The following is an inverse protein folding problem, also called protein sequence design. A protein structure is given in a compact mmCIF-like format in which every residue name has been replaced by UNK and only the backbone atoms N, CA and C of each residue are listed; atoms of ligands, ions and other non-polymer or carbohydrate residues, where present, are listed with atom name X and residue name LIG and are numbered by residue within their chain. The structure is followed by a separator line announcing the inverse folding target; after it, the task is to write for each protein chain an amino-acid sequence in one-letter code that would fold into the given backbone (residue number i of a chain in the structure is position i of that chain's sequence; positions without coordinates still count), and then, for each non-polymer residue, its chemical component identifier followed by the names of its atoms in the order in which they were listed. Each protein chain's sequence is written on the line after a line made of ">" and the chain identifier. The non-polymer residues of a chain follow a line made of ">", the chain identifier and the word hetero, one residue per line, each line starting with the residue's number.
data_IF_810654160165
#
_entry.id   IF_810654160165
#
_cell.length_a   1.000
_cell.length_b   1.000
_cell.length_c   1.000
_cell.angle_alpha   90.00
_cell.angle_beta   90.00
_cell.angle_gamma   90.00
#
_symmetry.space_group_name_H-M   'P 1'
#
loop_
_entity.id
_entity.type
_entity.pdbx_description
1 polymer ?
#
# COMPACT_ATOMS: atom_id res chain seq x y z
N UNK A 1 13.74 4.54 7.80
CA UNK A 1 12.56 4.60 7.79
C UNK A 1 12.07 4.24 6.72
N UNK A 2 10.80 2.86 6.54
CA UNK A 2 10.00 2.47 5.22
C UNK A 2 8.72 3.13 5.38
N UNK A 3 8.62 4.24 4.58
CA UNK A 3 7.18 4.95 5.07
C UNK A 3 6.30 4.20 3.69
N UNK A 4 4.88 3.76 3.94
CA UNK A 4 3.98 3.32 3.17
C UNK A 4 3.82 4.32 2.51
N UNK A 5 3.08 4.83 1.26
CA UNK A 5 1.86 6.04 0.52
C UNK A 5 1.17 5.22 0.03
N UNK A 6 0.45 4.16 0.21
CA UNK A 6 -0.49 3.87 -0.34
C UNK A 6 -1.68 4.47 -0.42
N UNK A 7 -1.74 5.16 0.88
CA UNK A 7 -3.13 6.09 0.55
C UNK A 7 -2.81 6.94 -0.45
N UNK A 8 -1.70 7.39 -0.87
CA UNK A 8 -1.23 8.34 -1.47
C UNK A 8 -2.01 7.86 -3.17
N UNK A 9 -1.15 6.65 -3.27
CA UNK A 9 -1.51 6.47 -4.86
C UNK A 9 -3.00 5.58 -4.96
N UNK A 10 -3.63 5.29 -3.52
CA UNK A 10 -5.22 5.12 -3.81
C UNK A 10 -6.08 6.32 -4.03
N UNK A 11 -5.39 7.37 -3.82
CA UNK A 11 -6.37 9.03 -4.10
C UNK A 11 -5.96 9.25 -5.67
N UNK A 12 -4.73 8.79 -5.57
CA UNK A 12 -4.45 9.44 -7.18
C UNK A 12 -5.44 8.54 -8.06
N UNK A 13 -5.58 7.23 -7.70
CA UNK A 13 -6.32 6.35 -8.44
C UNK A 13 -7.85 6.38 -8.40
N UNK A 14 -7.86 7.29 -7.41
CA UNK A 14 -9.24 7.39 -7.30
C UNK A 14 -9.93 6.04 -6.55
N UNK A 15 -9.62 5.39 -5.94
CA UNK A 15 -9.94 3.64 -5.84
C UNK A 15 -10.38 3.74 -3.78
N UNK A 16 -10.99 2.89 -3.72
CA UNK A 16 -11.22 3.19 -2.42
C UNK A 16 -10.61 2.11 -1.33
N UNK A 17 -10.35 1.50 -0.13
CA UNK A 17 -10.18 0.43 0.36
C UNK A 17 -10.83 -0.68 -0.15
N UNK A 18 -12.60 -0.09 -0.06
CA UNK A 18 -13.28 -1.79 -0.39
C UNK A 18 -12.91 -2.17 -1.81
N UNK A 19 -12.91 -1.10 -2.70
CA UNK A 19 -12.49 -1.39 -3.94
C UNK A 19 -11.34 -1.94 -4.80
N UNK A 20 -10.01 -1.65 -3.54
CA UNK A 20 -8.74 -2.71 -3.55
C UNK A 20 -8.67 -3.48 -3.15
N UNK A 21 -9.40 -3.81 -1.67
CA UNK A 21 -9.22 -4.82 -1.52
C UNK A 21 -10.30 -6.37 -1.88
N UNK A 22 -11.08 -5.38 -2.92
CA UNK A 22 -12.25 -6.74 -3.37
C UNK A 22 -11.09 -7.22 -4.73
N UNK A 23 -10.27 -6.27 -5.24
CA UNK A 23 -9.77 -6.71 -6.64
C UNK A 23 -8.32 -7.39 -6.08
N UNK A 24 -7.74 -7.15 -5.15
CA UNK A 24 -6.55 -7.88 -4.76
C UNK A 24 -6.43 -9.20 -4.12
N UNK A 25 -8.16 -9.19 -3.19
CA UNK A 25 -8.70 -10.28 -2.87
C UNK A 25 -7.52 -10.45 -1.12
N UNK A 26 -7.80 -9.17 -0.53
CA UNK A 26 -7.16 -9.15 0.40
C UNK A 26 -7.86 -8.43 1.43
N UNK A 27 -8.59 -9.05 2.68
CA UNK A 27 -9.46 -8.68 3.59
C UNK A 27 -9.20 -6.47 3.70
N UNK A 28 -9.97 -5.90 4.29
CA UNK A 28 -10.06 -4.79 4.63
C UNK A 28 -9.31 -4.26 5.94
N UNK A 29 -9.34 -5.46 6.97
CA UNK A 29 -8.44 -5.32 8.05
C UNK A 29 -6.73 -5.15 7.09
N UNK A 30 -6.46 -6.20 6.88
CA UNK A 30 -4.98 -5.85 6.88
C UNK A 30 -4.84 -5.23 5.40
N UNK A 31 -5.46 -4.85 4.99
CA UNK A 31 -5.13 -3.83 4.04
C UNK A 31 -4.89 -2.40 4.20
N UNK A 32 -6.20 -2.11 5.79
CA UNK A 32 -6.28 -1.14 6.32
C UNK A 32 -4.45 -0.93 7.39
N UNK A 33 -4.47 -2.13 7.72
CA UNK A 33 -3.64 -2.15 8.61
C UNK A 33 -1.50 -1.47 7.51
N UNK A 34 -1.95 -1.77 6.33
CA UNK A 34 -1.03 -1.55 5.13
C UNK A 34 -0.94 -0.04 5.08
N UNK A 35 -1.97 0.35 4.89
CA UNK A 35 -2.75 1.61 4.54
C UNK A 35 -1.90 2.83 5.72
N UNK A 36 -2.41 2.15 6.41
CA UNK A 36 -1.81 3.21 8.01
C UNK A 36 -0.55 3.34 8.12
N UNK A 37 0.42 1.87 7.61
CA UNK A 37 1.83 2.18 7.80
C UNK A 37 2.37 1.18 9.09
N UNK A 38 1.19 0.69 9.56
CA UNK A 38 1.09 -0.85 10.68
C UNK A 38 2.09 -1.86 10.55
N UNK A 39 2.13 -2.14 9.22
CA UNK A 39 2.19 -2.73 8.65
C UNK A 39 4.02 -3.52 8.74
N UNK A 40 4.42 -4.45 9.30
CA UNK A 40 5.79 -5.05 9.73
C UNK A 40 6.19 -5.72 8.51
N UNK A 41 5.21 -6.02 7.59
CA UNK A 41 6.22 -6.68 6.24
C UNK A 41 4.78 -6.14 5.41
N UNK A 42 5.07 -6.98 4.13
CA UNK A 42 4.71 -7.20 3.05
C UNK A 42 5.08 -8.18 2.32
N UNK A 43 4.14 -9.42 1.96
CA UNK A 43 4.46 -10.63 1.12
C UNK A 43 4.94 -9.83 -0.57
N UNK A 44 5.80 -10.25 -0.82
CA UNK A 44 6.03 -9.94 -2.94
C UNK A 44 4.71 -10.17 -3.84
N UNK A 45 3.72 -11.22 -3.27
CA UNK A 45 3.07 -11.54 -4.34
C UNK A 45 1.83 -10.26 -4.24
N UNK A 46 1.32 -9.93 -2.52
CA UNK A 46 0.84 -8.94 -2.11
C UNK A 46 0.80 -7.74 -2.91
N UNK A 47 2.33 -7.26 -2.82
CA UNK A 47 2.56 -5.80 -3.42
C UNK A 47 2.80 -6.12 -5.18
N UNK A 48 3.12 -7.06 -5.37
CA UNK A 48 2.63 -7.27 -6.61
C UNK A 48 1.01 -6.90 -7.43
N UNK A 49 0.06 -7.50 -6.28
CA UNK A 49 -1.38 -7.05 -6.68
C UNK A 49 -1.37 -5.89 -6.50
N UNK A 50 -1.38 -5.36 -5.63
CA UNK A 50 -1.33 -3.55 -5.59
C UNK A 50 -0.53 -2.98 -6.76
N UNK A 51 0.75 -3.18 -6.85
CA UNK A 51 0.92 -2.64 -8.35
C UNK A 51 0.11 -2.97 -9.53
N UNK A 52 0.02 -3.98 -9.53
CA UNK A 52 -1.46 -4.45 -10.72
C UNK A 52 -2.85 -3.21 -10.58
N UNK A 53 -2.84 -3.48 -9.72
CA UNK A 53 -4.64 -2.63 -9.38
C UNK A 53 -4.50 -1.49 -9.16
N UNK A 54 -3.55 -0.47 -9.00
CA UNK A 54 -2.90 0.42 -9.50
C UNK A 54 -2.37 1.01 -10.41
N UNK A 55 -1.38 0.72 -11.36
CA UNK A 55 -0.96 0.64 -12.29
C UNK A 55 0.20 1.13 -11.66
N UNK A 56 1.31 0.57 -10.93
CA UNK A 56 2.07 1.64 -10.69
C UNK A 56 3.09 0.85 -9.82
N UNK A 57 4.14 1.26 -9.69
CA UNK A 57 5.42 0.78 -8.88
C UNK A 57 5.84 0.56 -8.14
N UNK A 58 6.71 0.12 -7.00
CA UNK A 58 6.72 -0.69 -5.72
C UNK A 58 6.98 0.43 -4.98
N UNK A 59 8.52 1.46 -6.22
CA UNK A 59 8.78 2.55 -5.38
C UNK A 59 7.38 3.76 -5.07
N UNK A 60 6.25 3.44 -5.73
CA UNK A 60 4.99 4.38 -5.71
C UNK A 60 4.78 3.84 -4.37
N UNK A 61 4.63 3.39 -3.74
CA UNK A 61 4.09 2.08 -2.42
C UNK A 61 5.19 2.48 -1.48
N UNK A 62 6.06 1.95 -1.14
CA UNK A 62 7.55 2.29 -0.51
C UNK A 62 8.17 3.22 -0.65
N UNK A 63 8.65 3.64 0.53
CA UNK A 63 9.84 5.00 0.19
C UNK A 63 10.79 4.74 1.57
N UNK A 64 11.81 4.90 1.47
CA UNK A 64 12.87 4.95 2.14
C UNK A 64 13.11 6.40 2.81
N UNK A 65 13.16 6.68 3.80
CA UNK A 65 13.34 8.05 4.46
C UNK A 65 14.20 7.69 5.60
N UNK A 66 15.22 8.62 5.69
CA UNK A 66 16.12 8.78 7.05
C UNK A 66 15.53 8.61 7.95
N UNK A 67 15.82 8.24 9.09
CA UNK A 67 15.09 7.93 9.98
C UNK A 67 14.98 9.11 10.96
N UNK A 68 14.18 9.33 12.26
CA UNK A 68 14.08 10.20 13.20
C UNK A 68 13.12 11.50 12.49
N UNK A 69 12.41 11.09 12.33
CA UNK A 69 11.49 12.71 11.52
C UNK A 69 10.77 13.22 12.53
N UNK A 70 10.75 12.66 14.08
CA UNK A 70 10.07 13.30 14.28
C UNK A 70 10.04 14.51 14.87
#
# INVERSE_FOLDING_TARGET
>A
MIVVNLDVMMARRKMSLNELSERINITLANLSILKTGKAKAIRFTTLNAICEALDCQPGDILEYREGNQE
#
